data_IF_986479242874
#
_entry.id   IF_986479242874
#
_cell.length_a   1.000
_cell.length_b   1.000
_cell.length_c   1.000
_cell.angle_alpha   90.00
_cell.angle_beta   90.00
_cell.angle_gamma   90.00
#
_symmetry.space_group_name_H-M   'P 1'
#
loop_
_entity.id
_entity.type
_entity.pdbx_description
1 polymer ?
#
# COMPACT_ATOMS: atom_id res chain seq x y z
N UNK A 1 -6.10 8.70 19.17
CA UNK A 1 -6.30 7.17 17.68
C UNK A 1 -6.74 6.37 18.44
N UNK A 2 -8.12 6.15 17.71
CA UNK A 2 -9.03 4.85 18.12
C UNK A 2 -7.90 3.08 17.74
N UNK A 3 -7.88 2.68 19.03
CA UNK A 3 -7.70 1.27 19.10
C UNK A 3 -8.65 -0.11 17.93
N UNK A 4 -7.72 -0.50 17.44
CA UNK A 4 -7.94 -1.67 16.12
C UNK A 4 -8.37 -2.51 16.72
N UNK A 5 -8.89 -2.45 17.94
CA UNK A 5 -9.93 -3.37 18.94
C UNK A 5 -11.60 -2.93 18.48
N UNK A 6 -11.49 -1.51 18.85
CA UNK A 6 -12.75 -0.75 18.71
C UNK A 6 -13.00 -0.54 17.06
N UNK A 7 -12.73 -0.84 15.92
CA UNK A 7 -12.74 -0.99 14.85
C UNK A 7 -13.26 -2.59 14.19
N UNK A 8 -12.57 -3.52 15.16
CA UNK A 8 -12.64 -4.87 14.36
C UNK A 8 -13.43 -5.74 14.92
N UNK A 9 -14.71 -5.50 15.16
CA UNK A 9 -15.30 -6.70 15.74
C UNK A 9 -14.89 -7.70 15.77
N UNK A 10 -14.57 -8.33 14.97
CA UNK A 10 -14.80 -9.73 14.60
C UNK A 10 -13.65 -10.80 14.51
N UNK A 11 -12.34 -9.97 15.00
CA UNK A 11 -10.68 -10.46 14.90
C UNK A 11 -10.69 -10.44 16.25
N UNK A 12 -10.08 -11.61 16.80
CA UNK A 12 -10.06 -12.30 17.99
C UNK A 12 -8.47 -11.36 18.78
N UNK A 13 -8.70 -10.65 19.99
CA UNK A 13 -7.71 -10.33 20.66
C UNK A 13 -6.20 -10.82 20.58
N UNK A 14 -6.45 -12.00 20.56
CA UNK A 14 -5.13 -13.10 20.22
C UNK A 14 -4.72 -12.38 18.71
N UNK A 15 -5.24 -12.90 17.81
CA UNK A 15 -4.77 -12.41 16.28
C UNK A 15 -4.64 -10.77 16.01
N UNK A 16 -5.19 -9.81 16.67
CA UNK A 16 -4.50 -8.27 16.38
C UNK A 16 -3.06 -8.24 16.99
N UNK A 17 -3.30 -9.07 18.39
CA UNK A 17 -1.82 -8.69 19.12
C UNK A 17 -0.88 -9.99 18.73
N UNK A 18 -0.89 -10.99 17.95
CA UNK A 18 -0.36 -11.47 17.24
C UNK A 18 0.38 -10.83 15.84
N UNK A 19 -0.59 -10.11 15.26
CA UNK A 19 -0.24 -9.53 14.07
C UNK A 19 0.41 -7.91 14.21
N UNK A 20 0.03 -7.58 15.22
CA UNK A 20 1.00 -6.77 15.48
C UNK A 20 2.36 -7.01 16.20
N UNK A 21 2.70 -8.02 16.36
CA UNK A 21 3.99 -8.58 16.86
C UNK A 21 4.96 -9.62 15.72
N UNK A 22 4.00 -9.51 15.06
CA UNK A 22 4.70 -10.67 13.83
C UNK A 22 4.43 -12.10 14.05
N UNK A 23 4.09 -12.51 15.47
CA UNK A 23 3.73 -14.24 15.96
C UNK A 23 3.06 -14.67 14.67
N UNK A 24 2.31 -14.13 13.91
CA UNK A 24 1.73 -15.05 12.93
C UNK A 24 1.40 -14.10 11.84
N UNK A 25 1.43 -14.93 10.47
CA UNK A 25 1.34 -14.86 9.37
C UNK A 25 0.06 -14.46 8.54
N UNK A 26 -0.81 -13.35 8.86
CA UNK A 26 -1.68 -13.47 8.34
C UNK A 26 -2.34 -13.31 7.24
N UNK A 27 -3.13 -13.79 6.62
CA UNK A 27 -3.93 -13.85 5.13
C UNK A 27 -4.09 -12.91 4.53
N UNK A 28 -4.01 -12.54 3.09
CA UNK A 28 -4.20 -11.38 2.44
C UNK A 28 -5.90 -11.02 3.12
N UNK A 29 -7.33 -12.04 3.35
CA UNK A 29 -8.40 -11.83 3.85
C UNK A 29 -8.11 -11.18 5.44
N UNK A 30 -7.18 -11.78 5.89
CA UNK A 30 -6.96 -11.16 7.36
C UNK A 30 -6.87 -9.65 7.19
N UNK A 31 -5.52 -9.66 6.30
CA UNK A 31 -5.20 -7.74 6.32
C UNK A 31 -6.27 -7.13 5.15
N UNK A 32 -7.36 -7.77 4.63
CA UNK A 32 -8.52 -7.08 3.98
C UNK A 32 -9.45 -6.71 5.28
N UNK A 33 -9.61 -7.73 6.00
CA UNK A 33 -10.57 -7.05 7.00
C UNK A 33 -9.99 -5.83 8.24
N UNK A 34 -8.82 -5.75 8.11
CA UNK A 34 -7.87 -4.65 8.83
C UNK A 34 -7.95 -3.52 8.47
N UNK A 35 -7.79 -3.16 6.68
CA UNK A 35 -8.09 -2.19 5.83
C UNK A 35 -9.33 -1.70 5.96
N UNK A 36 -10.23 -2.36 5.86
CA UNK A 36 -11.92 -1.98 5.99
C UNK A 36 -12.06 -1.43 7.44
N UNK A 37 -11.86 -1.82 8.33
CA UNK A 37 -11.65 -1.36 9.58
C UNK A 37 -10.98 0.19 9.40
N UNK A 38 -9.96 0.01 9.25
CA UNK A 38 -9.35 1.44 9.48
C UNK A 38 -9.89 2.47 8.17
N UNK A 39 -10.41 1.70 7.23
CA UNK A 39 -11.06 2.88 5.91
C UNK A 39 -9.53 3.25 5.43
N UNK A 40 -8.99 2.31 5.41
CA UNK A 40 -7.31 2.42 4.59
C UNK A 40 -7.64 1.89 3.36
N UNK A 41 -6.72 2.37 2.25
CA UNK A 41 -6.97 1.49 1.31
C UNK A 41 -5.56 0.07 1.25
N UNK A 42 -5.74 -0.67 0.47
CA UNK A 42 -4.20 -1.65 0.85
C UNK A 42 -3.27 -0.92 0.20
N UNK A 43 -3.25 -0.03 -0.52
CA UNK A 43 -2.08 0.39 -1.24
C UNK A 43 -0.84 1.39 0.04
N UNK A 44 -1.78 1.62 1.30
CA UNK A 44 -1.28 2.43 2.10
C UNK A 44 -0.45 1.83 3.29
N UNK A 45 -0.89 0.31 3.45
CA UNK A 45 -0.63 -0.59 4.15
C UNK A 45 1.20 -1.11 3.33
N UNK A 46 0.93 -1.52 2.35
CA UNK A 46 1.90 -2.27 0.88
C UNK A 46 2.89 -0.54 0.66
N UNK A 47 2.70 -0.09 0.69
CA UNK A 47 3.44 1.10 0.19
C UNK A 47 5.28 0.80 0.33
N UNK A 48 5.52 0.47 1.69
CA UNK A 48 6.89 0.72 2.41
C UNK A 48 7.34 -1.01 2.32
N UNK A 49 6.58 -1.69 1.89
CA UNK A 49 6.86 -2.98 1.82
C UNK A 49 7.63 -3.70 0.54
N UNK A 50 9.20 -3.71 0.55
CA UNK A 50 10.21 -4.38 -0.25
C UNK A 50 10.05 -5.66 -0.24
N UNK A 51 9.26 -6.42 -0.91
CA UNK A 51 9.84 -7.65 -1.02
C UNK A 51 10.47 -8.32 -2.18
N UNK A 52 12.26 -9.12 -1.65
CA UNK A 52 12.75 -9.28 -3.21
C UNK A 52 13.94 -8.02 -3.17
N UNK A 53 14.59 -8.83 -4.11
CA UNK A 53 15.55 -7.57 -5.14
C UNK A 53 15.24 -7.44 -6.59
N UNK A 54 14.10 -6.38 -6.03
CA UNK A 54 13.41 -5.97 -7.55
C UNK A 54 14.83 -5.26 -8.33
N UNK A 55 15.05 -5.70 -9.08
CA UNK A 55 16.44 -4.74 -10.56
C UNK A 55 15.57 -4.16 -11.38
N UNK A 56 14.19 -3.79 -11.26
CA UNK A 56 13.81 -2.97 -11.92
C UNK A 56 13.92 -0.99 -10.98
N UNK A 57 15.19 -0.66 -11.18
CA UNK A 57 15.64 0.45 -10.79
C UNK A 57 14.82 0.97 -11.14
N UNK A 58 15.03 1.06 -12.73
CA UNK A 58 14.15 2.01 -13.88
C UNK A 58 12.94 2.69 -13.59
N UNK A 59 11.87 1.82 -13.56
CA UNK A 59 10.31 1.75 -13.45
C UNK A 59 10.20 2.49 -11.54
N UNK A 60 11.19 2.05 -10.36
CA UNK A 60 10.98 2.31 -9.62
C UNK A 60 11.43 3.90 -9.33
N UNK A 61 12.34 4.72 -9.78
CA UNK A 61 13.25 5.52 -9.99
C UNK A 61 11.83 6.74 -10.67
N UNK A 62 11.54 6.35 -11.78
CA UNK A 62 9.93 7.05 -12.65
C UNK A 62 8.91 6.79 -11.72
N UNK A 63 8.63 6.29 -10.89
CA UNK A 63 7.52 6.68 -9.98
C UNK A 63 7.64 7.16 -8.78
N UNK A 64 8.67 7.32 -8.05
CA UNK A 64 9.16 7.95 -6.66
C UNK A 64 9.47 9.95 -7.61
N UNK A 65 9.96 9.62 -8.70
CA UNK A 65 10.30 11.05 -9.83
C UNK A 65 8.89 11.80 -9.65
N UNK A 66 7.70 10.68 -10.08
CA UNK A 66 6.35 11.46 -10.40
C UNK A 66 5.50 11.36 -9.00
N UNK A 67 5.49 10.94 -8.18
CA UNK A 67 4.93 11.02 -6.57
C UNK A 67 5.20 12.36 -5.79
N UNK A 68 6.70 12.64 -6.08
CA UNK A 68 6.93 14.29 -6.02
C UNK A 68 6.73 14.96 -6.65
N UNK A 69 6.19 15.44 -7.48
CA UNK A 69 5.22 16.20 -8.45
C UNK A 69 3.67 16.45 -7.41
N UNK A 70 3.34 18.02 -7.98
CA UNK A 70 1.93 18.39 -7.85
C UNK A 70 1.08 17.49 -8.94
N UNK A 71 -0.38 17.27 -8.65
CA UNK A 71 -1.17 16.45 -9.62
C UNK A 71 -1.47 16.90 -10.91
N UNK A 72 -0.91 18.44 -11.20
CA UNK A 72 -0.74 19.11 -12.54
C UNK A 72 0.24 18.99 -13.01
N UNK A 73 1.33 18.27 -12.79
CA UNK A 73 2.53 17.94 -13.51
C UNK A 73 2.71 16.44 -13.76
N UNK A 74 1.79 15.78 -12.34
CA UNK A 74 1.71 14.60 -13.00
C UNK A 74 1.02 13.98 -13.87
N UNK A 75 0.04 14.50 -14.29
CA UNK A 75 -1.41 14.71 -15.56
C UNK A 75 -0.46 14.71 -16.62
N UNK A 76 0.55 15.90 -16.37
CA UNK A 76 1.40 16.38 -17.63
C UNK A 76 2.26 15.11 -18.27
N UNK A 77 3.34 14.75 -17.17
CA UNK A 77 4.20 13.74 -17.36
C UNK A 77 3.50 12.33 -17.57
N UNK A 78 1.94 12.21 -17.47
CA UNK A 78 1.14 10.87 -17.83
C UNK A 78 0.81 11.32 -19.47
N UNK A 79 0.75 12.17 -19.84
CA UNK A 79 0.48 12.94 -21.33
C UNK A 79 1.71 12.73 -22.24
N UNK A 80 2.67 12.99 -21.99
CA UNK A 80 3.68 12.56 -22.30
C UNK A 80 4.18 11.05 -22.43
N UNK A 81 4.32 10.11 -21.75
CA UNK A 81 4.30 8.61 -21.74
C UNK A 81 3.49 8.55 -22.84
N UNK A 82 2.17 8.55 -22.22
CA UNK A 82 1.13 8.32 -23.77
C UNK A 82 0.80 8.63 -24.70
N UNK A 83 1.56 9.97 -25.04
CA UNK A 83 1.96 10.22 -26.58
C UNK A 83 3.55 9.58 -27.11
N UNK A 84 4.19 8.86 -26.30
CA UNK A 84 5.32 8.55 -26.51
C UNK A 84 5.10 6.53 -26.78
N UNK A 85 4.02 6.01 -25.84
CA UNK A 85 3.90 4.91 -26.15
C UNK A 85 2.72 4.74 -27.43
N UNK A 86 3.45 4.56 -28.63
CA UNK A 86 2.67 4.07 -29.41
C UNK A 86 1.91 2.81 -29.63
N UNK A 87 0.84 2.67 -28.96
CA UNK A 87 0.58 1.31 -28.83
C UNK A 87 -0.84 1.29 -29.99
#
# INVERSE_FOLDING_TARGET
MPDLQSVIPFVSHICIGQLERGEKNATIESIEKVCKALALPFEVLFENIVTGDTKNDVAKECYCLITLRPEKEQKAILELIKKTDRV
#
